data_IF_906774885729
#
_entry.id   IF_906774885729
#
_cell.length_a   1.000
_cell.length_b   1.000
_cell.length_c   1.000
_cell.angle_alpha   90.00
_cell.angle_beta   90.00
_cell.angle_gamma   90.00
#
_symmetry.space_group_name_H-M   'P 1'
#
loop_
_entity.id
_entity.type
_entity.pdbx_description
1 polymer ?
#
# COMPACT_ATOMS: atom_id res chain seq x y z
N UNK A 1 -17.66 52.72 44.06
CA UNK A 1 -17.65 52.06 42.37
C UNK A 1 -17.93 50.84 42.19
N UNK A 2 -19.60 50.55 42.33
CA UNK A 2 -20.46 50.97 41.04
C UNK A 2 -20.28 49.97 40.17
N UNK A 3 -21.04 49.12 40.29
CA UNK A 3 -21.58 47.46 39.09
C UNK A 3 -21.39 48.02 37.63
N UNK A 4 -21.12 46.78 36.77
CA UNK A 4 -21.73 46.24 35.70
C UNK A 4 -21.34 44.75 35.54
N UNK A 5 -22.39 43.70 35.96
CA UNK A 5 -22.47 42.68 35.59
C UNK A 5 -23.82 42.38 34.68
N UNK A 6 -23.34 42.44 33.25
CA UNK A 6 -24.36 41.92 32.13
C UNK A 6 -24.39 42.01 30.93
N UNK A 7 -23.63 41.03 30.05
CA UNK A 7 -23.24 40.98 28.48
C UNK A 7 -24.16 39.52 28.27
N UNK A 8 -25.15 38.74 28.44
CA UNK A 8 -25.81 37.83 27.67
C UNK A 8 -25.80 37.73 26.41
N UNK A 9 -24.99 37.26 25.70
CA UNK A 9 -25.48 37.37 24.00
C UNK A 9 -26.67 36.58 23.53
N UNK A 10 -27.50 37.64 22.58
CA UNK A 10 -29.16 37.61 22.24
C UNK A 10 -29.16 35.95 21.78
N UNK A 11 -29.98 35.34 22.20
CA UNK A 11 -30.17 33.98 21.27
C UNK A 11 -31.49 34.40 20.05
N UNK A 12 -30.80 34.37 18.97
CA UNK A 12 -31.21 34.08 17.89
C UNK A 12 -32.01 32.64 18.03
N UNK A 13 -33.39 32.75 18.08
CA UNK A 13 -34.20 31.54 17.70
C UNK A 13 -34.54 32.23 15.95
N UNK A 14 -33.86 31.65 14.95
CA UNK A 14 -34.09 31.54 13.75
C UNK A 14 -34.88 29.68 13.38
N UNK A 15 -36.19 29.51 13.94
CA UNK A 15 -36.78 28.47 13.13
C UNK A 15 -36.43 28.01 11.70
N UNK A 16 -35.58 27.69 11.08
CA UNK A 16 -35.41 27.16 9.96
C UNK A 16 -35.48 25.26 10.08
N UNK A 17 -36.63 24.76 9.89
CA UNK A 17 -37.18 23.54 9.73
C UNK A 17 -37.03 23.46 7.99
N UNK A 18 -35.96 23.26 7.46
CA UNK A 18 -35.66 23.02 6.48
C UNK A 18 -35.24 21.55 6.68
N UNK A 19 -36.59 20.83 5.38
CA UNK A 19 -36.12 19.14 5.53
C UNK A 19 -35.13 18.40 4.64
N UNK A 20 -34.11 17.77 5.40
CA UNK A 20 -33.24 17.27 5.06
C UNK A 20 -33.25 16.61 3.59
N UNK A 21 -32.28 16.84 2.71
CA UNK A 21 -32.84 16.83 1.48
C UNK A 21 -32.26 15.05 1.81
N UNK A 22 -33.37 14.26 1.26
CA UNK A 22 -33.62 13.13 1.07
C UNK A 22 -32.52 12.73 0.11
N UNK A 23 -31.63 11.71 0.22
CA UNK A 23 -30.35 11.21 -0.41
C UNK A 23 -30.74 11.11 -1.66
N UNK A 24 -30.64 11.70 -2.62
CA UNK A 24 -31.07 11.48 -4.04
C UNK A 24 -30.20 9.89 -4.54
N UNK A 25 -30.96 9.40 -5.02
CA UNK A 25 -30.20 8.00 -5.84
C UNK A 25 -29.24 7.95 -6.84
N UNK A 26 -28.86 9.03 -6.67
CA UNK A 26 -28.34 9.21 -8.06
C UNK A 26 -26.54 8.39 -8.22
N UNK A 27 -26.14 7.54 -7.22
CA UNK A 27 -25.40 6.74 -7.11
C UNK A 27 -25.17 5.13 -7.58
N UNK A 28 -26.33 5.18 -7.56
CA UNK A 28 -27.26 3.18 -7.79
C UNK A 28 -26.44 3.08 -9.45
N UNK A 29 -26.95 3.71 -10.56
CA UNK A 29 -26.58 3.60 -11.70
C UNK A 29 -24.76 3.73 -12.11
N UNK A 30 -23.78 4.54 -10.91
CA UNK A 30 -22.70 4.70 -11.83
C UNK A 30 -21.99 3.61 -11.19
N UNK A 31 -23.01 2.50 -9.87
CA UNK A 31 -21.87 1.47 -9.35
C UNK A 31 -21.96 0.38 -10.44
N UNK A 32 -22.95 0.40 -11.74
CA UNK A 32 -23.32 -0.60 -12.54
C UNK A 32 -22.17 -0.96 -13.82
N UNK A 33 -21.43 0.32 -13.77
CA UNK A 33 -20.71 0.51 -15.19
C UNK A 33 -18.96 0.47 -14.81
N UNK A 34 -18.93 0.83 -13.44
CA UNK A 34 -17.10 0.67 -12.77
C UNK A 34 -16.84 -1.02 -13.15
N UNK A 35 -16.16 -1.73 -14.40
CA UNK A 35 -15.39 -2.27 -14.41
C UNK A 35 -14.66 -2.66 -13.36
N UNK A 36 -14.66 -3.75 -13.03
CA UNK A 36 -14.84 -4.56 -11.40
C UNK A 36 -12.90 -4.71 -11.44
N UNK A 37 -12.74 -3.24 -11.60
CA UNK A 37 -10.65 -3.95 -11.14
C UNK A 37 -10.84 -2.23 -10.47
N UNK A 38 -11.13 -1.79 -9.37
CA UNK A 38 -10.80 -0.04 -9.00
C UNK A 38 -9.98 -0.38 -7.92
N UNK A 39 -10.55 -1.52 -7.07
CA UNK A 39 -9.13 -1.93 -6.04
C UNK A 39 -8.36 -2.21 -6.88
N UNK A 40 -7.59 -2.53 -7.72
CA UNK A 40 -6.29 -2.50 -8.07
C UNK A 40 -6.09 -0.96 -8.87
N UNK A 41 -6.61 0.15 -9.00
CA UNK A 41 -6.17 1.18 -9.79
C UNK A 41 -5.92 1.80 -9.04
N UNK A 42 -6.24 2.17 -7.41
CA UNK A 42 -5.50 2.70 -6.09
C UNK A 42 -4.52 2.60 -6.13
N UNK A 43 -3.36 1.32 -6.23
CA UNK A 43 -2.16 0.90 -6.50
C UNK A 43 -1.69 1.02 -7.57
N UNK A 44 -2.10 1.28 -8.82
CA UNK A 44 -1.30 1.90 -10.29
C UNK A 44 -1.26 3.18 -10.50
N UNK A 45 0.20 3.16 -10.94
CA UNK A 45 -0.31 4.69 -11.70
C UNK A 45 0.66 5.00 -12.68
N UNK A 46 0.83 5.54 -13.55
CA UNK A 46 1.01 6.18 -14.84
C UNK A 46 2.83 6.24 -14.64
N UNK A 47 3.64 5.35 -15.73
CA UNK A 47 4.82 5.11 -15.63
C UNK A 47 5.20 5.60 -17.12
N UNK A 48 6.35 6.29 -17.44
CA UNK A 48 7.11 6.65 -18.56
C UNK A 48 8.08 5.91 -19.27
N UNK A 49 8.58 4.88 -18.54
CA UNK A 49 9.57 3.83 -19.24
C UNK A 49 9.58 2.42 -18.54
N UNK A 50 10.15 1.66 -18.53
CA UNK A 50 10.50 0.12 -18.16
C UNK A 50 11.49 0.33 -17.32
N UNK A 51 12.59 0.91 -17.64
CA UNK A 51 13.57 1.69 -17.07
C UNK A 51 13.22 2.25 -15.37
N UNK A 52 13.76 2.18 -14.40
CA UNK A 52 13.69 2.91 -13.54
C UNK A 52 13.97 3.87 -13.28
N UNK A 53 13.61 4.85 -12.86
CA UNK A 53 14.07 6.28 -12.54
C UNK A 53 15.17 6.69 -11.77
N UNK A 54 15.91 7.69 -11.90
CA UNK A 54 16.89 7.59 -11.07
C UNK A 54 16.67 8.07 -9.54
N UNK A 55 17.50 7.57 -8.78
CA UNK A 55 16.98 7.63 -6.87
C UNK A 55 16.31 8.75 -7.10
N UNK A 56 16.75 9.92 -6.82
CA UNK A 56 16.59 11.12 -7.08
C UNK A 56 15.05 11.17 -7.17
N UNK A 57 15.16 11.51 -8.61
CA UNK A 57 13.26 10.78 -9.68
C UNK A 57 11.96 9.99 -8.15
N UNK A 58 12.97 9.01 -7.99
CA UNK A 58 11.96 8.14 -7.11
C UNK A 58 11.86 8.58 -6.33
N UNK A 59 12.32 9.55 -5.22
CA UNK A 59 11.53 10.37 -4.32
C UNK A 59 9.77 11.20 -4.51
N UNK A 60 10.50 11.89 -5.51
CA UNK A 60 9.39 12.81 -6.18
C UNK A 60 8.57 12.20 -6.52
N UNK A 61 8.66 11.01 -7.03
CA UNK A 61 7.58 9.58 -7.86
C UNK A 61 6.62 9.15 -6.52
N UNK A 62 7.72 8.99 -5.42
CA UNK A 62 6.67 8.64 -4.24
C UNK A 62 5.81 9.54 -3.76
N UNK A 63 6.40 10.74 -3.43
CA UNK A 63 6.03 11.62 -3.18
C UNK A 63 4.30 12.43 -3.61
N UNK A 64 4.30 12.13 -5.15
CA UNK A 64 3.32 12.46 -5.66
C UNK A 64 2.36 11.28 -5.67
N UNK A 65 2.99 10.03 -5.65
CA UNK A 65 1.72 9.04 -5.63
C UNK A 65 1.05 9.25 -4.35
N UNK A 66 1.74 9.27 -2.96
CA UNK A 66 1.29 9.24 -1.79
C UNK A 66 -0.10 10.47 -1.92
N UNK A 67 0.45 12.15 -2.50
CA UNK A 67 -0.43 12.91 -2.30
C UNK A 67 -1.57 12.67 -3.69
N UNK A 68 -1.67 11.61 -4.41
CA UNK A 68 -2.83 10.89 -5.57
C UNK A 68 -3.43 10.33 -4.72
N UNK A 69 -2.95 9.46 -4.20
CA UNK A 69 -3.80 8.60 -3.00
C UNK A 69 -4.46 8.72 -1.81
N UNK A 70 -3.67 10.40 -1.30
CA UNK A 70 -4.69 11.12 -0.20
C UNK A 70 -5.62 11.81 -0.65
N UNK A 71 -5.68 12.44 -1.91
CA UNK A 71 -6.42 13.54 -2.40
C UNK A 71 -8.24 12.70 -2.96
N UNK A 72 -8.06 11.59 -3.09
CA UNK A 72 -8.78 10.72 -4.07
C UNK A 72 -9.92 9.81 -3.46
N UNK A 73 -10.92 9.59 -3.22
CA UNK A 73 -11.50 8.13 -2.70
C UNK A 73 -11.30 7.15 -3.37
N UNK A 74 -11.01 5.85 -2.92
CA UNK A 74 -11.21 4.59 -3.42
C UNK A 74 -11.62 4.11 -4.44
N UNK A 75 -12.74 4.34 -4.38
CA UNK A 75 -13.58 3.49 -5.51
C UNK A 75 -13.48 4.98 -6.84
N UNK A 76 -13.16 5.89 -6.78
CA UNK A 76 -12.85 7.04 -7.61
C UNK A 76 -11.65 7.14 -8.92
N UNK A 77 -10.54 5.92 -8.21
CA UNK A 77 -9.86 5.57 -9.29
C UNK A 77 -9.78 5.04 -10.30
N UNK A 78 -9.16 5.47 -11.37
CA UNK A 78 -9.29 5.28 -12.85
C UNK A 78 -7.90 4.44 -13.02
N UNK A 79 -8.46 3.53 -14.53
CA UNK A 79 -7.53 2.75 -14.97
C UNK A 79 -6.34 4.35 -15.73
N UNK A 80 -4.58 4.12 -15.27
CA UNK A 80 -4.11 5.04 -15.90
C UNK A 80 -4.19 5.19 -17.32
N UNK A 81 -3.80 6.28 -17.65
CA UNK A 81 -4.38 6.53 -19.39
C UNK A 81 -2.66 6.04 -19.96
N UNK A 82 -1.50 6.09 -19.69
CA UNK A 82 -0.02 5.89 -20.40
C UNK A 82 -0.11 4.50 -20.78
N UNK A 83 1.07 4.29 -21.38
CA UNK A 83 1.07 3.35 -22.19
C UNK A 83 1.79 2.18 -21.24
N UNK A 84 2.13 2.78 -20.45
CA UNK A 84 2.82 1.36 -19.44
C UNK A 84 2.58 2.04 -18.06
N UNK A 85 2.37 1.13 -16.84
CA UNK A 85 1.72 1.53 -15.43
C UNK A 85 2.68 0.82 -14.52
N UNK A 86 2.75 1.35 -13.18
CA UNK A 86 3.39 0.74 -12.62
C UNK A 86 2.87 0.79 -11.20
N UNK A 87 3.47 -0.61 -10.00
CA UNK A 87 2.87 -0.68 -8.96
C UNK A 87 3.43 0.58 -7.72
N UNK A 88 2.68 0.86 -7.17
CA UNK A 88 3.15 2.21 -6.02
C UNK A 88 3.42 1.42 -5.08
N UNK A 89 2.80 -0.02 -4.79
CA UNK A 89 3.23 -0.57 -3.47
C UNK A 89 5.14 -0.77 -3.59
N UNK A 90 5.32 -1.85 -4.89
CA UNK A 90 6.20 -1.90 -4.99
C UNK A 90 7.87 -0.92 -5.00
N UNK A 91 7.69 -0.02 -5.33
CA UNK A 91 8.18 1.24 -5.04
C UNK A 91 8.39 1.56 -3.95
N UNK A 92 7.04 2.01 -3.07
CA UNK A 92 7.50 2.49 -1.98
C UNK A 92 7.91 1.26 -1.16
N UNK A 93 7.54 0.25 -0.43
CA UNK A 93 7.65 -1.19 0.17
C UNK A 93 9.07 -1.97 -0.01
N UNK A 94 9.12 -1.90 -1.35
CA UNK A 94 10.48 -2.74 -1.51
C UNK A 94 11.62 -2.31 -2.67
N UNK A 95 11.35 -0.93 -2.84
CA UNK A 95 11.87 0.10 -3.52
C UNK A 95 12.41 -0.66 -4.80
N UNK A 96 11.54 -1.17 -5.42
CA UNK A 96 11.50 -1.95 -6.53
C UNK A 96 10.99 -1.65 -7.61
N UNK A 97 10.99 -1.56 -9.44
CA UNK A 97 10.28 -0.63 -9.99
C UNK A 97 9.84 -1.57 -11.08
N UNK A 98 7.94 -2.07 -10.52
CA UNK A 98 7.90 -3.11 -11.11
C UNK A 98 6.92 -2.47 -12.23
N UNK A 99 6.76 -2.73 -13.73
CA UNK A 99 5.99 -2.34 -14.80
C UNK A 99 5.41 -3.12 -15.51
N UNK A 100 4.42 -2.62 -16.03
CA UNK A 100 3.45 -3.63 -16.81
C UNK A 100 2.78 -2.88 -18.01
N UNK A 101 2.88 -3.74 -19.21
CA UNK A 101 2.24 -2.39 -20.83
C UNK A 101 0.52 -2.25 -20.27
N UNK A 102 0.00 -1.17 -21.06
CA UNK A 102 -1.16 -0.87 -20.33
C UNK A 102 -2.06 -1.48 -21.39
N UNK A 103 -2.13 -2.54 -21.82
CA UNK A 103 -2.78 -3.12 -22.95
C UNK A 103 -4.46 -2.67 -22.54
N UNK A 104 -5.31 -2.24 -23.81
CA UNK A 104 -6.88 -2.61 -23.64
C UNK A 104 -6.89 -4.08 -22.86
N UNK A 105 -7.76 -3.84 -22.34
CA UNK A 105 -7.82 -5.18 -21.22
C UNK A 105 -7.31 -5.89 -20.87
N UNK A 106 -7.66 -6.56 -20.16
CA UNK A 106 -6.95 -7.76 -19.32
C UNK A 106 -6.05 -7.85 -18.40
N UNK A 107 -5.08 -6.48 -17.65
CA UNK A 107 -4.36 -6.25 -17.19
C UNK A 107 -4.73 -6.17 -15.61
N UNK A 108 -6.05 -6.06 -15.50
CA UNK A 108 -6.37 -5.92 -13.86
C UNK A 108 -5.96 -7.78 -13.11
N UNK A 109 -6.24 -8.37 -13.57
CA UNK A 109 -6.39 -10.05 -13.21
C UNK A 109 -4.43 -10.30 -12.82
N UNK A 110 -3.50 -10.08 -13.87
CA UNK A 110 -1.97 -9.96 -13.84
C UNK A 110 -1.79 -8.97 -12.29
N UNK A 111 -2.60 -7.85 -12.30
CA UNK A 111 -2.06 -7.01 -11.24
C UNK A 111 -3.01 -7.03 -9.82
N UNK A 112 -3.99 -7.73 -9.92
CA UNK A 112 -4.53 -8.26 -8.50
C UNK A 112 -3.70 -9.56 -8.07
N UNK A 113 -3.18 -10.53 -9.03
CA UNK A 113 -2.62 -11.90 -8.60
C UNK A 113 -1.23 -11.13 -8.14
N UNK A 114 -0.43 -10.13 -8.45
CA UNK A 114 1.00 -9.32 -7.72
C UNK A 114 0.25 -8.38 -6.41
N UNK A 115 -0.70 -8.36 -6.76
CA UNK A 115 -0.78 -7.35 -5.51
C UNK A 115 -1.80 -8.15 -4.02
N UNK A 116 -2.30 -9.47 -4.27
CA UNK A 116 -2.29 -10.46 -3.69
C UNK A 116 -1.28 -11.21 -3.22
N UNK A 117 -0.20 -11.36 -3.66
CA UNK A 117 1.04 -12.27 -3.50
C UNK A 117 2.13 -11.55 -2.98
N UNK A 118 2.37 -10.30 -3.14
CA UNK A 118 3.21 -9.39 -3.09
C UNK A 118 3.10 -8.49 -2.15
N UNK A 119 1.87 -8.14 -2.13
CA UNK A 119 1.52 -7.06 -1.06
C UNK A 119 0.40 -7.90 0.05
N UNK A 120 -0.04 -8.28 0.04
CA UNK A 120 -1.25 -9.24 1.09
C UNK A 120 -1.90 -8.16 1.98
N UNK A 121 -1.10 -7.82 2.66
CA UNK A 121 -1.66 -6.68 4.04
C UNK A 121 -1.58 -5.65 3.69
N UNK A 122 -1.31 -4.72 3.05
CA UNK A 122 -1.75 -3.18 2.26
C UNK A 122 -2.92 -3.41 1.53
N UNK A 123 -3.23 -4.51 0.77
CA UNK A 123 -3.99 -4.85 -0.46
C UNK A 123 -5.52 -5.21 0.04
N UNK A 124 -5.40 -6.26 1.22
CA UNK A 124 -6.68 -6.48 1.79
C UNK A 124 -7.38 -5.70 2.48
N UNK A 125 -5.98 -5.04 3.66
CA UNK A 125 -6.60 -3.77 4.15
C UNK A 125 -7.41 -3.01 3.88
N UNK A 126 -6.71 -2.16 2.53
CA UNK A 126 -7.77 -1.59 2.04
C UNK A 126 -9.11 -1.93 0.98
N UNK A 127 -8.76 -3.43 0.95
CA UNK A 127 -9.89 -3.64 0.28
C UNK A 127 -11.24 -3.66 1.61
N UNK A 128 -10.80 -3.98 2.65
CA UNK A 128 -11.47 -4.33 3.78
C UNK A 128 -12.28 -2.71 4.38
N UNK A 129 -11.35 -2.09 4.50
CA UNK A 129 -11.44 -0.61 4.57
C UNK A 129 -12.90 -0.14 3.96
N UNK A 130 -12.88 -0.49 2.03
CA UNK A 130 -14.02 0.15 1.52
C UNK A 130 -15.06 -0.92 1.89
N UNK A 131 -15.21 -1.68 2.11
CA UNK A 131 -16.17 -2.41 2.20
C UNK A 131 -16.41 -3.97 1.08
N UNK A 132 -15.29 -3.82 0.22
CA UNK A 132 -15.32 -4.70 -0.80
C UNK A 132 -14.63 -6.15 0.20
N UNK A 133 -15.48 -6.64 0.42
CA UNK A 133 -15.32 -8.16 0.93
C UNK A 133 -14.20 -8.35 -0.53
N UNK A 134 -13.29 -8.99 0.04
CA UNK A 134 -12.21 -9.47 -0.83
C UNK A 134 -13.12 -10.88 -1.55
N UNK A 135 -12.90 -10.98 -2.37
CA UNK A 135 -14.22 -11.92 -3.35
C UNK A 135 -13.41 -13.10 -3.13
N UNK A 136 -14.00 -14.25 -2.30
CA UNK A 136 -13.51 -15.16 -1.42
C UNK A 136 -12.74 -15.94 -2.73
N UNK A 137 -11.06 -15.65 -2.99
CA UNK A 137 -10.05 -16.46 -3.75
C UNK A 137 -11.37 -17.95 -3.99
N UNK A 138 -11.52 -17.81 -5.56
CA UNK A 138 -12.24 -19.36 -5.72
C UNK A 138 -11.96 -20.54 -4.68
N UNK A 139 -12.43 -20.45 -3.65
CA UNK A 139 -12.95 -21.81 -3.00
C UNK A 139 -13.06 -23.19 -4.37
N UNK A 140 -11.56 -23.80 -4.60
CA UNK A 140 -11.56 -25.03 -6.14
C UNK A 140 -12.98 -25.60 -5.40
N UNK A 141 -14.24 -25.56 -6.54
CA UNK A 141 -15.67 -25.98 -6.24
C UNK A 141 -15.60 -26.86 -4.99
N UNK A 142 -15.80 -27.28 -4.03
CA UNK A 142 -15.51 -28.60 -3.39
C UNK A 142 -16.83 -29.71 -4.11
N UNK A 143 -16.64 -30.81 -4.25
CA UNK A 143 -17.32 -31.85 -4.99
C UNK A 143 -18.55 -31.07 -4.63
N UNK A 144 -19.66 -30.87 -6.31
CA UNK A 144 -21.27 -30.33 -6.09
C UNK A 144 -21.58 -31.92 -5.82
N UNK A 145 -22.16 -31.56 -4.91
CA UNK A 145 -23.37 -33.14 -4.28
C UNK A 145 -24.66 -32.56 -5.24
N UNK A 146 -24.39 -32.84 -6.73
CA UNK A 146 -25.75 -32.50 -7.13
C UNK A 146 -26.15 -33.96 -7.27
N UNK A 147 -27.47 -34.72 -6.98
CA UNK A 147 -27.84 -35.79 -6.70
C UNK A 147 -27.18 -36.53 -8.07
N UNK A 148 -27.36 -37.64 -8.33
CA UNK A 148 -27.33 -38.58 -9.36
C UNK A 148 -28.19 -37.75 -10.61
N UNK A 149 -27.83 -37.74 -11.74
CA UNK A 149 -28.57 -37.64 -12.82
C UNK A 149 -29.32 -38.61 -12.96
N UNK A 150 -30.26 -38.73 -14.02
CA UNK A 150 -30.32 -40.23 -14.60
C UNK A 150 -29.98 -40.86 -15.63
N UNK A 151 -29.85 -42.45 -16.34
CA UNK A 151 -29.39 -42.53 -17.27
C UNK A 151 -29.70 -42.19 -18.34
N UNK A 152 -28.72 -41.24 -19.12
CA UNK A 152 -29.28 -40.65 -20.91
C UNK A 152 -29.80 -42.04 -21.23
N UNK A 153 -30.72 -41.56 -22.19
CA UNK A 153 -31.55 -42.35 -23.25
C UNK A 153 -30.56 -42.30 -24.19
N UNK A 154 -30.50 -43.12 -25.17
CA UNK A 154 -29.58 -42.97 -26.11
C UNK A 154 -30.38 -42.42 -27.75
N UNK A 155 -29.81 -41.57 -27.71
CA UNK A 155 -29.55 -40.18 -28.74
C UNK A 155 -29.42 -41.04 -30.19
N UNK A 156 -29.52 -41.15 -31.43
CA UNK A 156 -29.67 -41.64 -32.64
C UNK A 156 -27.81 -40.67 -32.74
N UNK A 157 -27.01 -41.39 -33.41
CA UNK A 157 -25.93 -40.65 -34.21
C UNK A 157 -25.87 -40.00 -35.39
N UNK A 158 -25.51 -39.33 -35.41
CA UNK A 158 -25.14 -38.20 -36.57
C UNK A 158 -23.35 -39.00 -37.25
N UNK A 159 -23.26 -39.30 -38.33
CA UNK A 159 -21.88 -39.60 -38.69
C UNK A 159 -20.93 -38.51 -38.71
N UNK A 160 -19.62 -38.31 -38.69
CA UNK A 160 -18.93 -37.66 -38.73
C UNK A 160 -17.84 -38.36 -39.49
N UNK A 161 -17.25 -37.65 -40.39
CA UNK A 161 -16.03 -38.12 -41.39
C UNK A 161 -14.79 -38.10 -40.56
N UNK A 162 -14.38 -39.20 -41.05
CA UNK A 162 -12.86 -40.05 -40.93
C UNK A 162 -11.90 -38.39 -40.79
N UNK A 163 -11.21 -38.27 -40.25
CA UNK A 163 -9.85 -37.24 -40.20
C UNK A 163 -9.20 -38.56 -39.52
N UNK A 164 -7.95 -38.55 -40.56
CA UNK A 164 -6.65 -39.23 -40.28
C UNK A 164 -5.67 -38.69 -39.32
N UNK A 165 -5.18 -39.76 -38.53
CA UNK A 165 -3.71 -39.52 -37.94
C UNK A 165 -2.75 -39.01 -38.07
N UNK A 166 -2.16 -38.12 -36.88
CA UNK A 166 -0.89 -37.53 -37.23
C UNK A 166 -0.01 -38.39 -36.84
N UNK A 167 1.41 -38.44 -37.25
CA UNK A 167 2.35 -39.42 -37.00
C UNK A 167 3.43 -38.68 -36.36
N UNK A 168 3.74 -39.68 -35.55
CA UNK A 168 5.50 -38.94 -34.74
C UNK A 168 6.15 -39.04 -35.54
N UNK A 169 6.58 -37.67 -35.04
CA UNK A 169 8.02 -37.19 -35.12
C UNK A 169 9.33 -37.67 -34.55
N UNK A 170 10.27 -37.51 -35.01
CA UNK A 170 11.01 -38.02 -33.72
C UNK A 170 12.15 -36.65 -33.69
N UNK A 171 13.36 -36.45 -32.74
CA UNK A 171 13.70 -35.41 -32.30
C UNK A 171 14.60 -35.06 -33.13
N UNK A 172 14.83 -33.56 -33.71
CA UNK A 172 15.93 -33.14 -33.99
C UNK A 172 17.69 -32.77 -33.40
N UNK A 173 18.55 -32.97 -33.69
CA UNK A 173 19.56 -32.53 -32.90
C UNK A 173 20.40 -30.96 -32.61
N UNK A 174 21.01 -31.40 -31.53
CA UNK A 174 21.61 -29.76 -31.03
C UNK A 174 22.21 -28.94 -31.98
N UNK A 175 22.24 -27.50 -32.04
CA UNK A 175 23.07 -26.67 -32.86
C UNK A 175 23.91 -26.26 -31.25
N UNK A 176 25.45 -26.52 -32.70
CA UNK A 176 26.71 -26.03 -31.98
C UNK A 176 27.11 -24.80 -31.87
N UNK A 177 27.98 -24.17 -30.66
CA UNK A 177 28.17 -22.99 -30.57
C UNK A 177 29.06 -22.28 -31.74
N UNK A 178 29.03 -21.07 -31.98
CA UNK A 178 30.25 -20.51 -32.92
C UNK A 178 29.66 -18.99 -32.44
N UNK A 179 31.13 -18.34 -31.91
CA UNK A 179 31.07 -16.53 -31.53
C UNK A 179 31.30 -15.79 -32.74
N UNK A 180 30.84 -14.27 -32.57
CA UNK A 180 31.54 -13.19 -33.13
C UNK A 180 30.86 -11.85 -32.66
N UNK A 181 31.79 -11.48 -32.68
CA UNK A 181 32.10 -9.85 -32.01
C UNK A 181 31.44 -8.63 -32.42
N UNK A 182 31.51 -7.60 -32.12
CA UNK A 182 30.70 -6.22 -32.04
C UNK A 182 30.53 -5.38 -33.07
N UNK A 183 29.48 -4.34 -33.54
CA UNK A 183 29.29 -3.39 -34.08
C UNK A 183 28.33 -2.26 -33.65
N UNK A 184 29.23 -0.98 -33.66
CA UNK A 184 28.45 -0.26 -32.96
C UNK A 184 27.81 0.53 -34.49
N UNK A 185 26.24 0.75 -33.45
CA UNK A 185 25.49 1.65 -34.52
C UNK A 185 25.52 3.14 -34.41
N UNK A 186 26.28 3.21 -35.88
CA UNK A 186 26.47 4.98 -36.02
C UNK A 186 25.37 5.97 -35.63
N UNK A 187 25.86 6.99 -34.67
CA UNK A 187 25.03 8.22 -35.31
C UNK A 187 24.37 8.30 -36.43
N UNK A 188 23.22 9.42 -36.28
CA UNK A 188 22.42 9.77 -36.72
C UNK A 188 20.96 10.57 -36.84
N UNK A 189 21.06 11.97 -36.82
CA UNK A 189 20.13 12.88 -37.02
C UNK A 189 19.46 13.29 -35.56
N UNK A 190 20.09 14.30 -34.73
CA UNK A 190 19.66 15.10 -33.87
C UNK A 190 18.94 16.51 -34.77
N UNK A 191 17.33 16.57 -35.17
CA UNK A 191 17.02 17.46 -35.65
C UNK A 191 16.72 18.27 -34.95
N UNK A 192 16.95 19.49 -34.99
CA UNK A 192 17.22 20.76 -33.64
C UNK A 192 15.78 21.63 -34.40
N UNK A 193 14.74 21.11 -33.67
CA UNK A 193 13.17 22.17 -33.68
C UNK A 193 14.28 23.44 -33.60
N UNK A 194 14.14 24.52 -34.14
CA UNK A 194 13.98 25.97 -34.16
C UNK A 194 13.17 26.23 -33.37
N UNK A 195 13.91 26.73 -32.35
CA UNK A 195 13.06 27.82 -31.34
C UNK A 195 12.94 28.86 -31.88
N UNK A 196 11.62 29.71 -32.16
CA UNK A 196 11.59 31.02 -32.17
C UNK A 196 12.11 32.21 -31.22
N UNK A 197 14.20 32.58 -31.61
CA UNK A 197 14.63 33.84 -31.31
C UNK A 197 13.68 35.05 -30.93
N UNK A 198 13.55 35.28 -29.19
CA UNK A 198 12.73 36.65 -28.67
C UNK A 198 13.15 37.61 -29.56
N UNK A 199 12.65 38.43 -30.23
CA UNK A 199 13.43 39.98 -30.76
C UNK A 199 14.02 40.19 -29.89
N UNK A 200 15.68 40.45 -30.46
CA UNK A 200 16.46 41.28 -30.17
C UNK A 200 15.97 42.63 -29.61
N UNK A 201 16.28 43.44 -28.26
CA UNK A 201 15.84 44.48 -28.37
C UNK A 201 16.92 45.53 -28.89
N UNK A 202 16.15 46.76 -29.53
CA UNK A 202 16.56 47.24 -30.26
C UNK A 202 17.92 48.77 -29.18
N UNK A 203 18.82 48.96 -29.78
CA UNK A 203 19.88 49.50 -29.00
C UNK A 203 18.85 51.27 -29.07
N UNK A 204 18.46 51.49 -28.01
CA UNK A 204 18.34 52.93 -28.16
C UNK A 204 18.94 53.90 -27.94
N UNK A 205 19.23 54.70 -28.66
CA UNK A 205 20.11 56.16 -28.92
C UNK A 205 20.44 56.76 -27.54
N UNK A 206 21.74 57.14 -27.72
CA UNK A 206 22.77 57.54 -26.37
C UNK A 206 21.75 59.08 -25.77
N UNK A 207 21.22 59.23 -24.73
CA UNK A 207 21.17 60.70 -24.22
C UNK A 207 21.91 61.08 -23.95
N UNK A 208 22.60 62.52 -23.64
CA UNK A 208 23.91 62.94 -23.17
C UNK A 208 23.88 62.77 -21.45
N UNK A 209 24.55 62.54 -20.99
CA UNK A 209 24.89 62.61 -19.56
C UNK A 209 24.65 63.61 -18.86
N UNK A 210 23.47 63.15 -17.76
CA UNK A 210 22.96 64.08 -16.99
C UNK A 210 23.73 63.91 -15.68
N UNK A 211 24.72 64.83 -15.09
CA UNK A 211 25.37 64.48 -13.70
C UNK A 211 25.13 64.33 -12.67
N UNK A 212 23.37 64.11 -12.46
CA UNK A 212 22.74 65.00 -10.97
C UNK A 212 22.26 63.75 -10.49
N UNK A 213 22.49 61.68 -11.14
CA UNK A 213 21.56 60.82 -10.55
C UNK A 213 22.70 59.85 -9.24
N UNK A 214 24.00 60.82 -9.18
CA UNK A 214 24.94 60.15 -8.42
C UNK A 214 24.62 60.30 -6.94
N UNK A 215 23.22 61.27 -6.43
CA UNK A 215 23.31 60.99 -5.22
C UNK A 215 21.98 60.47 -4.66
N UNK A 216 21.11 59.76 -5.75
CA UNK A 216 19.76 59.36 -5.55
C UNK A 216 20.39 58.01 -5.24
N UNK A 217 21.33 57.35 -6.07
CA UNK A 217 21.75 55.59 -6.10
C UNK A 217 22.40 55.77 -4.30
N UNK A 218 22.84 56.67 -3.80
CA UNK A 218 23.57 56.54 -2.54
C UNK A 218 22.62 56.40 -1.15
N UNK A 219 21.27 57.34 -1.68
CA UNK A 219 20.32 57.11 -0.77
C UNK A 219 19.56 56.10 -1.12
N UNK A 220 19.41 55.76 -2.58
CA UNK A 220 18.44 54.18 -2.67
C UNK A 220 19.22 52.83 -1.76
N UNK A 221 20.87 53.17 -2.20
CA UNK A 221 21.24 51.86 -1.23
C UNK A 221 21.10 52.26 0.01
N UNK A 222 21.20 53.50 0.92
CA UNK A 222 21.03 53.88 2.30
C UNK A 222 19.51 53.18 2.57
N UNK A 223 18.25 53.69 2.28
CA UNK A 223 17.01 53.18 2.22
C UNK A 223 16.97 51.67 1.86
N UNK A 224 17.86 51.05 1.12
CA UNK A 224 17.08 49.90 0.76
C UNK A 224 18.34 48.82 1.88
N UNK A 225 19.10 49.62 2.67
CA UNK A 225 20.42 49.05 3.69
C UNK A 225 18.98 48.87 5.25
N UNK A 226 18.35 49.83 5.19
CA UNK A 226 17.10 50.31 6.20
C UNK A 226 16.14 49.75 6.49
N UNK A 227 15.62 49.62 4.89
CA UNK A 227 14.57 48.46 4.52
C UNK A 227 15.01 46.60 5.10
N UNK A 228 16.21 46.49 4.61
CA UNK A 228 16.72 45.13 5.20
C UNK A 228 17.03 45.08 7.07
N UNK A 229 16.98 46.19 7.71
CA UNK A 229 17.50 46.63 9.29
C UNK A 229 16.06 46.69 9.33
N UNK A 230 15.06 46.48 9.29
CA UNK A 230 13.65 46.97 9.76
C UNK A 230 13.73 45.59 10.55
N UNK A 231 13.35 46.06 12.14
CA UNK A 231 13.27 44.95 13.54
C UNK A 231 12.34 43.86 13.10
N UNK A 232 11.19 43.99 12.01
CA UNK A 232 10.01 43.16 11.58
C UNK A 232 10.46 41.81 10.96
N UNK A 233 11.35 41.84 10.62
CA UNK A 233 12.27 40.35 10.05
C UNK A 233 12.62 39.75 11.11
N UNK A 234 13.35 40.20 12.16
CA UNK A 234 13.82 39.54 13.20
C UNK A 234 12.47 38.91 14.20
N UNK A 235 11.60 39.68 14.35
CA UNK A 235 10.47 39.15 15.02
C UNK A 235 9.91 37.64 14.02
N UNK A 236 9.76 38.06 12.75
CA UNK A 236 9.69 36.39 11.78
C UNK A 236 9.46 35.60 12.06
N UNK A 237 11.32 35.84 12.01
CA UNK A 237 12.31 34.59 12.44
C UNK A 237 12.32 33.83 13.52
N UNK A 238 12.14 34.63 14.72
CA UNK A 238 11.63 34.46 15.69
C UNK A 238 10.41 33.27 16.05
N UNK A 239 9.35 34.05 15.55
CA UNK A 239 8.11 32.92 15.72
C UNK A 239 8.28 32.09 14.67
N UNK A 240 8.98 32.12 13.29
CA UNK A 240 9.25 30.18 12.95
C UNK A 240 9.73 29.44 13.75
N UNK A 241 11.13 30.09 14.46
CA UNK A 241 11.42 29.20 15.26
C UNK A 241 11.18 28.80 16.38
N UNK A 242 9.77 29.46 17.09
CA UNK A 242 9.16 29.07 18.20
C UNK A 242 7.96 28.13 17.68
N UNK A 243 7.76 28.21 16.89
CA UNK A 243 6.49 27.42 15.21
C UNK A 243 6.94 25.60 15.33
N UNK A 244 8.87 26.15 14.63
CA UNK A 244 9.07 24.85 14.52
C UNK A 244 9.61 24.16 16.07
N UNK A 245 10.01 24.73 16.72
CA UNK A 245 10.23 23.98 18.24
C UNK A 245 8.65 23.68 18.50
N UNK A 246 7.78 24.11 19.05
CA UNK A 246 6.17 23.51 18.73
C UNK A 246 6.27 22.14 18.22
N UNK A 247 5.83 22.44 16.97
CA UNK A 247 5.79 21.12 15.93
C UNK A 247 7.09 19.83 16.64
N UNK A 248 8.02 20.54 16.64
CA UNK A 248 8.88 19.13 17.13
C UNK A 248 8.39 18.66 18.61
N UNK A 249 8.11 19.73 19.24
CA UNK A 249 7.49 19.18 20.90
C UNK A 249 6.23 17.97 20.45
N UNK A 250 5.60 18.74 19.66
CA UNK A 250 4.43 17.55 19.21
C UNK A 250 4.77 16.27 18.38
N UNK A 251 5.54 16.60 17.57
CA UNK A 251 5.55 15.01 17.18
C UNK A 251 6.44 14.36 17.82
N UNK A 252 7.61 14.67 18.93
CA UNK A 252 8.11 14.26 20.03
C UNK A 252 6.97 13.24 20.85
N UNK A 253 6.01 14.46 21.19
CA UNK A 253 4.78 13.83 21.93
C UNK A 253 3.99 12.49 21.45
N UNK A 254 3.88 12.74 20.16
CA UNK A 254 2.78 11.99 19.42
C UNK A 254 3.70 10.49 19.31
N UNK A 255 5.18 11.01 19.26
CA UNK A 255 6.01 9.36 19.00
C UNK A 255 6.08 8.71 20.78
N UNK A 256 6.36 9.17 21.78
CA UNK A 256 6.03 8.81 23.22
C UNK A 256 4.66 7.95 23.59
N UNK A 257 3.35 8.75 22.65
CA UNK A 257 2.14 8.46 22.64
C UNK A 257 2.18 6.97 22.11
N UNK A 258 2.90 6.69 20.88
CA UNK A 258 2.96 5.47 20.43
C UNK A 258 3.53 4.60 21.10
N UNK A 259 4.75 5.01 21.11
CA UNK A 259 5.85 3.91 21.69
C UNK A 259 5.17 3.20 23.37
N UNK A 260 3.72 4.13 23.98
CA UNK A 260 3.14 3.71 24.68
C UNK A 260 2.20 2.67 24.75
N UNK A 261 1.44 2.69 23.75
CA UNK A 261 0.23 1.94 23.21
C UNK A 261 0.72 0.69 22.46
N UNK A 262 2.17 1.05 21.76
CA UNK A 262 2.77 -0.51 20.87
C UNK A 262 3.11 -0.95 22.59
N UNK A 263 3.46 -0.69 23.84
CA UNK A 263 3.91 -1.01 25.10
C UNK A 263 2.69 -2.39 25.63
N UNK A 264 1.53 -1.03 25.40
CA UNK A 264 -0.03 -1.86 25.85
C UNK A 264 -0.24 -2.63 25.17
N UNK A 265 -0.10 -3.02 23.65
CA UNK A 265 -0.58 -4.31 22.80
C UNK A 265 0.17 -5.24 22.86
N UNK A 266 1.68 -5.33 23.44
CA UNK A 266 2.63 -6.50 23.84
C UNK A 266 1.91 -6.88 24.88
N UNK A 267 1.54 -6.23 26.10
CA UNK A 267 1.02 -6.84 27.40
C UNK A 267 0.16 -7.48 27.57
N UNK A 268 -1.46 -7.08 26.46
CA UNK A 268 -2.00 -7.25 26.15
C UNK A 268 -2.16 -8.90 25.46
N UNK A 269 -1.20 -8.70 24.17
CA UNK A 269 -1.15 -9.81 23.46
C UNK A 269 -0.53 -10.93 24.39
N UNK A 270 0.49 -10.50 25.59
CA UNK A 270 0.93 -11.58 26.45
C UNK A 270 -0.02 -12.45 27.10
N UNK A 271 -1.57 -11.29 27.88
CA UNK A 271 -2.24 -11.50 28.90
C UNK A 271 -3.35 -12.70 28.13
N UNK A 272 -3.21 -12.47 26.69
CA UNK A 272 -3.99 -13.07 25.62
C UNK A 272 -3.25 -15.07 25.63
N UNK A 273 -2.14 -14.75 25.67
CA UNK A 273 -1.45 -16.24 25.06
C UNK A 273 -1.97 -17.08 26.37
N UNK A 274 -1.29 -15.93 27.74
CA UNK A 274 -1.36 -16.94 29.01
C UNK A 274 -3.07 -17.43 29.56
N UNK A 275 -4.17 -16.57 29.05
CA UNK A 275 -5.26 -17.29 29.32
C UNK A 275 -5.63 -17.89 27.91
N UNK A 276 -5.01 -18.37 26.63
CA UNK A 276 -5.05 -19.34 25.92
C UNK A 276 -4.45 -20.43 26.80
N UNK A 277 -3.41 -20.51 27.34
CA UNK A 277 -2.79 -21.55 27.86
C UNK A 277 -3.35 -22.32 29.49
N UNK A 278 -3.95 -21.33 29.77
CA UNK A 278 -5.22 -21.83 31.08
C UNK A 278 -6.23 -22.10 29.85
N UNK A 279 -7.02 -21.98 29.14
CA UNK A 279 -8.33 -22.72 28.54
C UNK A 279 -7.56 -24.17 27.78
N UNK A 280 -6.02 -24.03 26.83
CA UNK A 280 -6.05 -25.63 26.75
C UNK A 280 -5.93 -26.91 28.09
N UNK A 281 -5.37 -25.68 29.28
CA UNK A 281 -5.34 -26.87 30.72
C UNK A 281 -6.64 -27.63 30.76
N UNK A 282 -7.50 -26.46 30.96
CA UNK A 282 -9.06 -26.62 31.66
C UNK A 282 -9.65 -27.88 30.63
N UNK A 283 -9.47 -27.46 29.04
CA UNK A 283 -9.69 -28.61 28.60
C UNK A 283 -9.34 -29.92 28.19
N UNK A 284 -7.89 -29.77 28.77
CA UNK A 284 -7.36 -31.35 29.14
C UNK A 284 -7.96 -32.15 30.32
N UNK A 285 -8.31 -30.93 31.10
CA UNK A 285 -8.62 -31.78 32.55
C UNK A 285 -10.10 -31.72 32.20
N UNK A 286 -11.37 -31.43 31.23
CA UNK A 286 -12.12 -31.76 31.17
C UNK A 286 -12.51 -32.85 30.24
N UNK A 287 -11.68 -32.89 29.46
CA UNK A 287 -11.42 -34.04 28.57
C UNK A 287 -10.64 -35.66 29.39
N UNK A 288 -9.88 -35.51 30.13
CA UNK A 288 -8.98 -36.27 31.35
C UNK A 288 -10.49 -36.81 31.86
N UNK A 289 -11.25 -35.94 32.42
CA UNK A 289 -12.70 -36.10 33.52
C UNK A 289 -13.49 -37.13 32.36
N UNK A 290 -13.99 -36.92 31.54
CA UNK A 290 -14.72 -37.28 30.63
C UNK A 290 -14.34 -38.50 30.36
N UNK A 291 -12.81 -38.90 29.78
CA UNK A 291 -12.38 -40.05 29.66
C UNK A 291 -12.73 -41.06 31.01
N UNK A 292 -12.66 -40.91 31.97
CA UNK A 292 -12.95 -41.40 33.03
C UNK A 292 -14.24 -41.68 33.59
N UNK A 293 -15.52 -41.19 32.73
CA UNK A 293 -16.28 -41.28 33.25
C UNK A 293 -16.71 -42.32 31.82
N UNK A 294 -16.24 -42.27 30.75
CA UNK A 294 -17.16 -42.91 29.44
C UNK A 294 -16.15 -44.51 29.31
N UNK A 295 -15.03 -44.38 29.88
CA UNK A 295 -14.04 -45.68 29.70
C UNK A 295 -13.59 -46.31 31.36
N UNK A 296 -14.72 -45.94 31.87
CA UNK A 296 -14.66 -47.08 32.72
C UNK A 296 -15.07 -48.34 32.15
N UNK A 297 -13.50 -49.28 33.10
CA UNK A 297 -13.57 -50.52 32.16
C UNK A 297 -14.92 -51.12 32.33
N UNK A 298 -15.60 -51.80 31.16
CA UNK A 298 -16.18 -52.74 30.67
C UNK A 298 -15.45 -53.99 31.06
N UNK A 299 -15.37 -54.50 32.38
CA UNK A 299 -14.95 -55.78 32.52
C UNK A 299 -15.48 -56.61 32.23
N UNK A 300 -15.24 -57.02 30.81
CA UNK A 300 -15.64 -58.43 30.07
C UNK A 300 -15.35 -59.85 31.14
N UNK A 301 -16.67 -59.67 31.50
CA UNK A 301 -17.37 -60.85 32.26
C UNK A 301 -16.23 -62.47 31.61
N UNK A 302 -14.99 -62.50 31.89
CA UNK A 302 -14.34 -63.96 31.34
C UNK A 302 -12.67 -63.65 30.42
N UNK A 303 -12.49 -62.01 30.61
CA UNK A 303 -11.37 -61.87 30.11
C UNK A 303 -10.11 -62.54 31.15
N UNK A 304 -9.26 -63.31 30.61
CA UNK A 304 -8.09 -63.73 31.54
C UNK A 304 -7.09 -62.23 31.95
N UNK A 305 -6.68 -62.73 32.93
CA UNK A 305 -5.83 -61.41 33.47
C UNK A 305 -4.21 -61.32 32.53
N UNK A 306 -4.25 -59.62 31.80
CA UNK A 306 -3.35 -59.54 31.42
C UNK A 306 -1.82 -59.66 31.66
N UNK A 307 -1.09 -60.34 30.98
CA UNK A 307 0.48 -60.22 31.33
C UNK A 307 0.92 -59.06 31.58
N UNK A 308 1.83 -58.68 32.44
CA UNK A 308 2.53 -57.45 32.15
C UNK A 308 2.99 -57.11 31.46
N UNK A 309 3.11 -56.27 30.47
CA UNK A 309 3.98 -56.29 29.38
C UNK A 309 5.00 -55.00 30.39
N UNK A 310 6.34 -55.97 30.84
CA UNK A 310 7.66 -55.00 31.00
C UNK A 310 7.94 -53.27 30.43
N UNK A 311 8.08 -52.43 31.56
CA UNK A 311 8.02 -51.34 31.58
C UNK A 311 9.22 -50.90 30.42
N UNK A 312 8.99 -50.39 29.05
CA UNK A 312 10.05 -49.71 28.54
C UNK A 312 9.45 -48.30 28.97
N UNK A 313 11.09 -48.21 29.42
CA UNK A 313 11.57 -46.57 29.84
C UNK A 313 11.87 -46.05 28.71
N UNK A 314 10.26 -44.96 28.11
CA UNK A 314 10.39 -43.88 26.93
C UNK A 314 10.91 -43.06 27.96
N UNK A 315 11.94 -42.48 27.31
CA UNK A 315 12.70 -41.27 27.53
C UNK A 315 11.77 -40.16 27.34
N UNK A 316 11.73 -39.36 27.72
CA UNK A 316 11.30 -37.73 27.45
C UNK A 316 11.59 -37.06 26.72
N UNK A 317 11.07 -36.52 25.43
CA UNK A 317 11.31 -35.33 24.60
C UNK A 317 11.73 -34.51 25.34
N UNK A 318 13.22 -33.76 25.49
CA UNK A 318 13.65 -32.61 26.33
C UNK A 318 12.69 -31.43 25.34
N UNK A 319 12.57 -30.46 26.18
CA UNK A 319 12.01 -29.14 25.52
C UNK A 319 13.15 -28.23 24.85
N UNK A 320 12.45 -27.80 23.58
CA UNK A 320 13.50 -27.65 22.39
C UNK A 320 13.64 -25.89 23.23
N UNK A 321 14.90 -25.37 22.98
CA UNK A 321 15.02 -23.78 23.65
C UNK A 321 14.44 -23.06 22.84
N UNK A 322 14.36 -22.36 23.74
CA UNK A 322 13.30 -21.03 22.86
C UNK A 322 14.41 -20.50 21.50
N UNK A 323 13.52 -20.19 20.69
CA UNK A 323 14.05 -19.34 19.51
C UNK A 323 14.48 -18.29 19.58
N UNK A 324 15.54 -17.67 19.49
CA UNK A 324 15.84 -16.53 19.75
C UNK A 324 15.48 -15.70 18.73
N UNK A 325 14.49 -14.81 18.10
CA UNK A 325 14.32 -13.98 17.46
C UNK A 325 15.53 -13.08 17.31
N UNK A 326 16.29 -13.05 16.09
CA UNK A 326 17.09 -11.89 16.01
C UNK A 326 16.43 -10.52 15.76
N UNK A 327 16.88 -9.49 17.11
CA UNK A 327 16.68 -8.29 16.86
C UNK A 327 16.95 -7.46 15.51
N UNK A 328 15.58 -7.07 14.69
CA UNK A 328 15.76 -5.75 13.69
C UNK A 328 16.99 -4.83 14.08
N UNK A 329 18.12 -4.56 13.26
CA UNK A 329 19.31 -3.80 13.47
C UNK A 329 18.52 -2.37 14.38
N UNK A 330 20.26 -1.75 14.50
CA UNK A 330 20.51 -0.65 15.32
C UNK A 330 19.60 0.35 14.38
N UNK A 331 19.40 1.83 14.65
CA UNK A 331 18.27 2.98 13.69
C UNK A 331 19.45 3.69 13.22
N UNK A 332 19.37 4.48 12.25
CA UNK A 332 20.11 5.29 11.68
C UNK A 332 20.77 6.39 12.10
N UNK A 333 21.74 6.54 12.37
CA UNK A 333 22.59 8.20 13.39
C UNK A 333 21.89 9.26 13.22
N UNK A 334 21.80 10.16 14.14
CA UNK A 334 21.29 11.69 13.52
C UNK A 334 22.25 12.26 12.17
N UNK A 335 21.72 12.95 11.25
CA UNK A 335 22.23 13.77 10.53
C UNK A 335 22.89 15.07 11.72
N UNK A 336 24.11 15.61 11.54
CA UNK A 336 24.82 16.67 12.23
C UNK A 336 25.16 17.33 10.77
N UNK A 337 24.04 18.96 10.89
CA UNK A 337 24.43 19.73 9.92
C UNK A 337 25.86 20.56 10.50
N UNK A 338 26.29 20.59 9.80
CA UNK A 338 27.58 21.54 9.35
C UNK A 338 26.89 23.10 8.87
#
# INVERSE_FOLDING_TARGET
MSLDPDMLPAQVSADSSQPAPSPQPIDAAYQSASTGAQDVWFFMADADSQDRPSDEAVADIIAADNARQSTLAFHLFKKPKSTRIRCTLCLREKNEWRTWLNRIGGISRPMREHLSKEHPTTYNQKCSEQGQAAEPEHTPAGPSSNPPNPPPQPTPKPQTPRRESPQHIPPGPAPSAVPSTPGPPSSSHHVHAAYPQPPYPRPRHHTPWEPDRRKTALEFAQEAVDVVSRPRQSETIEELRAELEQVKAQRDHELNARRLLEQELYRMREAARARDEELIKVSQLISASLQALVGGPVSAPGAPPPVMPVQATHSHPHPHPPVAYPYPYPYPYPYNPS
#
